data_IF_124385568484
#
_entry.id   IF_124385568484
#
_cell.length_a   1.000
_cell.length_b   1.000
_cell.length_c   1.000
_cell.angle_alpha   90.00
_cell.angle_beta   90.00
_cell.angle_gamma   90.00
#
_symmetry.space_group_name_H-M   'P 1'
#
loop_
_entity.id
_entity.type
_entity.pdbx_description
1 polymer ?
#
# COMPACT_ATOMS: atom_id res chain seq x y z
N UNK A 1 -19.01 -1.06 -11.07
CA UNK A 1 -19.89 -2.17 -11.02
C UNK A 1 -19.27 -3.72 -11.40
N UNK A 2 -18.85 -4.08 -12.21
CA UNK A 2 -18.35 -4.97 -12.16
C UNK A 2 -17.21 -5.91 -11.58
N UNK A 3 -16.26 -5.19 -11.39
CA UNK A 3 -15.03 -5.31 -10.82
C UNK A 3 -15.34 -5.34 -9.41
N UNK A 4 -16.12 -4.43 -8.92
CA UNK A 4 -16.40 -4.68 -7.58
C UNK A 4 -17.43 -5.80 -7.18
N UNK A 5 -17.92 -6.59 -8.07
CA UNK A 5 -18.40 -7.90 -7.74
C UNK A 5 -18.03 -8.61 -7.88
N UNK A 6 -16.66 -9.55 -8.75
CA UNK A 6 -15.63 -9.87 -8.96
C UNK A 6 -14.96 -9.83 -7.84
N UNK A 7 -14.11 -8.99 -7.15
CA UNK A 7 -13.66 -8.76 -6.08
C UNK A 7 -14.45 -9.32 -4.60
N UNK A 8 -15.56 -9.18 -4.48
CA UNK A 8 -16.56 -9.51 -3.25
C UNK A 8 -16.36 -10.87 -3.81
N UNK A 9 -17.05 -11.29 -4.56
CA UNK A 9 -16.85 -12.75 -5.10
C UNK A 9 -15.68 -13.66 -4.77
N UNK A 10 -14.63 -13.12 -5.14
CA UNK A 10 -13.03 -13.33 -4.42
C UNK A 10 -12.69 -13.62 -3.20
N UNK A 11 -13.25 -12.49 -2.67
CA UNK A 11 -13.05 -11.57 -0.95
C UNK A 11 -13.91 -13.00 -0.25
N UNK A 12 -14.86 -13.63 -0.59
CA UNK A 12 -15.90 -14.44 0.24
C UNK A 12 -15.34 -16.03 0.09
N UNK A 13 -14.68 -15.88 -1.53
CA UNK A 13 -14.41 -17.58 -0.96
C UNK A 13 -13.17 -17.79 -0.70
N UNK A 14 -12.05 -16.43 -0.83
CA UNK A 14 -10.87 -16.91 0.48
C UNK A 14 -11.07 -16.40 1.38
N UNK A 15 -12.33 -15.85 2.20
CA UNK A 15 -12.19 -15.21 3.45
C UNK A 15 -11.48 -14.17 3.92
N UNK A 16 -11.10 -13.53 2.60
CA UNK A 16 -10.14 -12.27 3.47
C UNK A 16 -10.88 -10.98 2.49
N UNK A 17 -10.43 -9.75 3.26
CA UNK A 17 -10.36 -8.60 2.82
C UNK A 17 -11.09 -8.10 1.63
N UNK A 18 -11.34 -7.14 0.75
CA UNK A 18 -11.41 -6.81 -0.08
C UNK A 18 -10.65 -5.90 -0.87
N UNK A 19 -9.54 -5.38 0.12
CA UNK A 19 -8.47 -4.86 0.06
C UNK A 19 -7.68 -5.65 -0.59
N UNK A 20 -7.72 -7.04 0.08
CA UNK A 20 -6.54 -7.79 -0.39
C UNK A 20 -6.97 -8.92 -1.42
N UNK A 21 -8.60 -9.22 -1.76
CA UNK A 21 -8.45 -9.96 -2.93
C UNK A 21 -8.68 -9.27 -4.43
N UNK A 22 -8.47 -7.46 -4.27
CA UNK A 22 -8.35 -6.46 -5.28
C UNK A 22 -6.97 -6.77 -5.22
N UNK A 23 -5.82 -6.68 -4.79
CA UNK A 23 -4.65 -6.98 -4.90
C UNK A 23 -4.46 -8.36 -6.01
N UNK A 24 -4.92 -9.03 -4.91
CA UNK A 24 -5.12 -10.76 -5.42
C UNK A 24 -5.16 -10.60 -6.74
N UNK A 25 -6.77 -10.28 -7.27
CA UNK A 25 -6.88 -10.02 -8.61
C UNK A 25 -5.86 -9.23 -9.66
N UNK A 26 -5.20 -8.13 -9.10
CA UNK A 26 -4.39 -7.29 -9.95
C UNK A 26 -3.32 -8.08 -10.14
N UNK A 27 -2.48 -8.48 -9.18
CA UNK A 27 -1.49 -9.42 -9.61
C UNK A 27 -1.68 -11.14 -10.63
N UNK A 28 -2.70 -11.54 -11.06
CA UNK A 28 -3.19 -12.53 -11.58
C UNK A 28 -4.19 -11.99 -13.18
N UNK A 29 -3.84 -10.42 -13.29
CA UNK A 29 -4.36 -10.60 -14.84
C UNK A 29 -6.27 -10.12 -14.54
N UNK A 30 -6.90 -10.10 -13.60
CA UNK A 30 -7.93 -9.99 -13.28
C UNK A 30 -8.70 -11.31 -13.32
N UNK A 31 -7.95 -12.92 -13.39
CA UNK A 31 -8.65 -14.04 -13.35
C UNK A 31 -8.64 -14.49 -12.16
N UNK A 32 -9.93 -14.56 -11.65
CA UNK A 32 -10.10 -15.08 -10.43
C UNK A 32 -9.97 -16.68 -10.12
N UNK A 33 -9.53 -17.46 -11.10
CA UNK A 33 -9.79 -18.83 -10.79
C UNK A 33 -8.01 -19.30 -10.89
N UNK A 34 -7.38 -18.13 -11.75
CA UNK A 34 -5.99 -18.37 -11.46
C UNK A 34 -5.49 -17.58 -9.62
N UNK A 35 -5.74 -16.53 -9.30
CA UNK A 35 -6.10 -15.80 -8.09
C UNK A 35 -6.19 -17.23 -6.60
N UNK A 36 -7.38 -17.30 -6.83
CA UNK A 36 -8.00 -18.16 -5.83
C UNK A 36 -6.91 -19.64 -5.60
N UNK A 37 -6.90 -20.58 -7.46
CA UNK A 37 -5.70 -21.49 -7.44
C UNK A 37 -4.46 -21.57 -6.48
N UNK A 38 -3.71 -19.93 -7.06
CA UNK A 38 -2.66 -19.65 -6.32
C UNK A 38 -2.23 -19.35 -5.14
N UNK A 39 -3.32 -18.46 -4.21
CA UNK A 39 -3.47 -18.43 -3.35
C UNK A 39 -4.17 -19.22 -2.19
N UNK A 40 -4.71 -20.70 -2.82
CA UNK A 40 -5.13 -21.67 -1.52
C UNK A 40 -4.11 -22.73 -1.47
N UNK A 41 -3.36 -22.39 -2.69
CA UNK A 41 -1.85 -23.61 -2.81
C UNK A 41 -0.64 -23.08 -1.65
N UNK A 42 -0.45 -21.60 -1.67
CA UNK A 42 0.22 -21.09 -1.03
C UNK A 42 -0.14 -19.58 -0.62
N UNK A 43 -0.42 -19.13 0.60
CA UNK A 43 -1.53 -18.25 0.86
C UNK A 43 -0.55 -17.26 1.59
N UNK A 44 0.64 -17.96 2.08
CA UNK A 44 1.69 -16.56 2.55
C UNK A 44 2.74 -16.03 1.32
N UNK A 45 2.72 -17.07 0.44
CA UNK A 45 3.84 -16.54 -0.54
C UNK A 45 2.79 -15.92 -1.80
N UNK A 46 2.08 -16.47 -1.50
CA UNK A 46 1.42 -15.42 -3.29
C UNK A 46 0.85 -13.99 -1.97
N UNK A 47 0.23 -14.22 -0.86
CA UNK A 47 0.39 -12.33 -0.49
C UNK A 47 1.53 -11.80 0.10
N UNK A 48 2.53 -12.36 -0.27
CA UNK A 48 4.22 -11.96 -0.01
C UNK A 48 4.14 -11.33 -1.49
N UNK A 49 4.19 -12.08 -2.42
CA UNK A 49 4.31 -11.69 -3.73
C UNK A 49 3.78 -10.60 -4.39
N UNK A 50 2.18 -10.58 -3.88
CA UNK A 50 1.53 -9.56 -4.12
C UNK A 50 1.38 -8.10 -3.37
N UNK A 51 2.41 -8.22 -2.44
CA UNK A 51 2.64 -7.14 -1.57
C UNK A 51 1.21 -6.61 -0.92
N UNK A 52 0.26 -7.77 -0.35
CA UNK A 52 -0.22 -7.86 0.43
C UNK A 52 -0.15 -7.89 2.48
N UNK A 53 0.78 -8.65 2.55
CA UNK A 53 1.27 -8.57 3.56
C UNK A 53 1.51 -7.31 4.14
N UNK A 54 1.93 -6.66 4.14
CA UNK A 54 2.42 -5.12 4.03
C UNK A 54 1.05 -4.18 4.16
N UNK A 55 0.01 -4.52 3.81
CA UNK A 55 -1.14 -3.71 3.29
C UNK A 55 -2.42 -4.36 4.26
N UNK A 56 -2.50 -5.62 4.72
CA UNK A 56 -3.91 -6.02 4.88
C UNK A 56 -3.96 -7.36 6.13
N UNK A 57 -2.43 -7.51 6.86
CA UNK A 57 -2.14 -8.23 7.80
C UNK A 57 -2.56 -7.55 9.17
N UNK A 58 -2.61 -6.68 9.44
CA UNK A 58 -3.30 -5.83 10.38
C UNK A 58 -3.96 -4.47 10.08
N UNK A 59 -5.41 -3.79 10.70
CA UNK A 59 -5.71 -2.91 10.80
C UNK A 59 -4.95 -2.56 11.70
N UNK A 60 -3.56 -2.58 12.14
CA UNK A 60 -3.31 -2.19 12.92
C UNK A 60 -1.68 -1.31 12.22
N UNK A 61 -2.32 -0.27 11.60
CA UNK A 61 -2.40 1.44 11.85
C UNK A 61 -3.09 1.26 12.56
N UNK A 62 -2.86 1.73 13.97
CA UNK A 62 -3.96 2.43 14.85
C UNK A 62 -4.21 3.40 13.98
N UNK A 63 -5.32 4.16 13.74
CA UNK A 63 -5.90 4.92 13.43
C UNK A 63 -5.28 6.04 14.51
N UNK A 64 -5.36 5.84 15.65
CA UNK A 64 -4.36 6.66 16.88
C UNK A 64 -3.32 6.72 17.38
N UNK A 65 -2.30 5.95 15.92
CA UNK A 65 -0.93 6.58 16.32
C UNK A 65 0.32 7.22 15.40
N UNK A 66 -0.78 8.36 15.53
CA UNK A 66 0.01 9.65 15.31
C UNK A 66 1.37 9.40 16.75
N UNK A 67 2.29 8.82 16.66
CA UNK A 67 3.37 8.29 17.41
C UNK A 67 4.22 7.47 16.69
N UNK A 68 5.41 8.28 16.05
CA UNK A 68 6.65 7.49 16.03
C UNK A 68 7.18 7.23 17.20
N UNK A 69 7.00 6.31 17.53
CA UNK A 69 8.18 5.70 18.46
C UNK A 69 9.67 6.48 18.33
N UNK A 70 9.92 7.16 19.15
CA UNK A 70 11.26 8.40 18.99
C UNK A 70 12.31 7.29 18.02
N UNK A 71 13.03 7.08 17.57
CA UNK A 71 14.51 6.80 17.38
C UNK A 71 14.89 8.19 17.49
N UNK A 72 15.76 7.60 18.80
CA UNK A 72 16.78 8.90 18.94
C UNK A 72 16.48 9.86 18.47
N UNK A 73 16.32 11.16 19.05
CA UNK A 73 16.67 12.44 18.57
C UNK A 73 16.15 13.35 17.68
N UNK A 74 15.15 12.98 17.25
CA UNK A 74 14.11 13.89 16.18
C UNK A 74 12.46 14.14 16.31
N UNK A 75 11.92 15.04 17.48
CA UNK A 75 11.15 15.58 17.69
C UNK A 75 10.41 16.35 16.26
N UNK A 76 10.29 15.97 15.20
CA UNK A 76 9.62 16.66 14.45
C UNK A 76 8.75 15.21 13.05
N UNK A 77 8.05 15.77 13.10
CA UNK A 77 7.34 15.16 11.82
C UNK A 77 7.50 15.95 10.57
N UNK A 78 8.79 15.59 10.16
CA UNK A 78 9.39 16.11 9.34
C UNK A 78 9.41 15.16 7.43
N UNK A 79 9.34 15.74 6.62
CA UNK A 79 9.07 15.03 5.33
C UNK A 79 10.20 14.87 4.84
N UNK A 80 10.57 13.22 4.07
CA UNK A 80 11.83 12.60 4.04
C UNK A 80 12.10 13.00 2.78
N UNK A 81 11.32 13.94 1.56
CA UNK A 81 11.98 14.46 0.34
C UNK A 81 11.76 15.90 0.17
N UNK A 82 11.14 17.03 0.88
CA UNK A 82 11.06 18.45 1.24
C UNK A 82 11.36 19.42 2.22
N UNK A 83 12.24 18.38 3.39
CA UNK A 83 12.29 18.14 4.81
C UNK A 83 11.22 19.12 5.58
N UNK A 84 10.49 19.47 5.15
CA UNK A 84 9.62 20.46 5.83
C UNK A 84 9.21 19.77 6.74
N UNK A 85 9.74 20.61 8.54
CA UNK A 85 9.17 20.25 9.39
C UNK A 85 7.81 21.17 10.38
N UNK A 86 7.27 22.11 9.53
CA UNK A 86 5.92 22.53 10.14
C UNK A 86 4.58 21.90 9.33
N UNK A 87 4.53 20.73 9.76
CA UNK A 87 4.13 19.92 8.39
C UNK A 87 2.49 19.28 9.75
N UNK A 88 1.36 19.64 9.44
CA UNK A 88 0.42 18.62 10.45
C UNK A 88 0.67 17.53 10.26
N UNK A 89 0.23 16.39 11.25
CA UNK A 89 0.93 15.51 11.01
C UNK A 89 -0.41 14.51 10.27
N UNK A 90 -1.51 15.09 9.72
CA UNK A 90 -2.77 14.73 8.85
C UNK A 90 -2.29 14.78 7.17
N UNK A 91 -0.62 15.40 7.48
CA UNK A 91 -0.63 15.65 6.22
C UNK A 91 0.83 14.88 5.96
N UNK A 92 0.71 14.05 6.69
CA UNK A 92 2.16 12.86 6.61
C UNK A 92 1.94 11.78 6.46
N UNK A 93 2.07 10.55 5.45
CA UNK A 93 1.56 9.73 5.10
C UNK A 93 2.84 8.41 4.87
N UNK A 94 2.91 7.78 6.01
CA UNK A 94 3.73 6.60 5.92
C UNK A 94 3.65 5.51 5.81
N UNK A 95 4.14 5.12 4.64
CA UNK A 95 4.62 3.82 4.30
C UNK A 95 5.21 2.39 5.04
N UNK A 96 4.66 1.03 4.87
CA UNK A 96 4.98 -0.03 5.81
C UNK A 96 7.02 -0.10 5.90
N UNK A 97 7.09 -0.03 5.04
CA UNK A 97 8.94 0.54 5.09
C UNK A 97 9.02 1.39 6.11
N UNK A 98 8.68 2.18 7.03
CA UNK A 98 8.51 3.32 7.95
C UNK A 98 8.78 4.76 7.12
N UNK A 99 9.40 4.88 5.89
CA UNK A 99 9.31 6.08 5.43
C UNK A 99 7.38 6.98 5.25
N UNK A 100 8.24 8.27 5.83
CA UNK A 100 6.73 9.17 5.60
C UNK A 100 7.44 10.55 5.10
N UNK A 101 6.24 10.53 4.06
CA UNK A 101 6.33 11.80 3.23
C UNK A 101 5.24 12.88 3.05
N UNK A 102 5.00 14.05 3.07
CA UNK A 102 3.95 14.64 2.92
C UNK A 102 2.91 14.64 1.91
N UNK A 103 1.74 14.85 1.88
CA UNK A 103 1.13 14.80 0.73
C UNK A 103 1.41 15.67 -0.51
N UNK A 104 1.66 16.99 -0.70
CA UNK A 104 3.10 17.44 -1.88
C UNK A 104 3.34 16.61 -2.81
N UNK A 105 4.53 16.36 -1.67
CA UNK A 105 5.90 15.13 -2.45
C UNK A 105 5.01 13.97 -2.81
N UNK A 106 3.86 13.24 -2.10
CA UNK A 106 3.66 12.09 -2.33
C UNK A 106 2.68 12.90 -3.98
N UNK A 107 1.63 13.69 -3.92
CA UNK A 107 1.11 14.10 -5.56
C UNK A 107 2.37 14.14 -6.10
N UNK A 108 3.19 14.60 -6.23
CA UNK A 108 4.68 15.07 -7.41
C UNK A 108 4.80 14.05 -7.93
N UNK A 109 5.76 13.40 -6.92
CA UNK A 109 5.73 11.62 -7.15
C UNK A 109 5.00 10.95 -8.19
N UNK A 110 4.00 10.89 -7.47
CA UNK A 110 2.94 9.52 -8.41
C UNK A 110 2.78 10.50 -9.43
N UNK A 111 2.62 11.42 -9.78
CA UNK A 111 2.34 12.39 -10.69
C UNK A 111 3.31 12.27 -12.04
N UNK A 112 4.68 11.78 -11.28
CA UNK A 112 6.18 11.68 -12.41
C UNK A 112 5.96 10.06 -12.63
N UNK A 113 5.84 9.26 -11.48
CA UNK A 113 4.97 8.26 -12.27
C UNK A 113 4.04 8.00 -13.31
N UNK A 114 2.61 8.83 -13.36
CA UNK A 114 1.98 8.69 -13.94
C UNK A 114 2.32 9.52 -15.57
N UNK A 115 3.17 10.07 -15.72
CA UNK A 115 3.17 10.82 -16.87
C UNK A 115 4.22 10.35 -17.39
N UNK A 116 6.19 10.11 -16.66
CA UNK A 116 6.86 9.35 -17.02
C UNK A 116 7.46 8.11 -17.32
N UNK A 117 6.53 7.45 -16.05
CA UNK A 117 7.13 6.27 -15.41
C UNK A 117 7.07 5.02 -16.58
N UNK A 118 7.75 4.12 -15.74
CA UNK A 118 7.71 2.86 -17.40
C UNK A 118 6.93 1.73 -16.64
N UNK A 119 6.15 2.09 -15.28
CA UNK A 119 5.46 0.98 -14.94
C UNK A 119 3.77 1.81 -14.44
N UNK A 120 3.20 1.09 -14.31
CA UNK A 120 1.57 1.46 -13.70
C UNK A 120 1.51 2.23 -12.43
N UNK A 121 0.70 2.98 -12.50
CA UNK A 121 0.68 4.02 -10.95
C UNK A 121 0.52 2.89 -9.55
N UNK A 122 -0.11 2.26 -10.53
CA UNK A 122 -0.59 0.99 -9.39
C UNK A 122 0.88 0.34 -9.09
N UNK A 123 1.59 0.07 -9.24
CA UNK A 123 2.81 -0.69 -9.15
C UNK A 123 3.80 0.81 -8.85
N UNK A 124 3.50 1.87 -8.28
CA UNK A 124 4.54 2.62 -7.98
C UNK A 124 4.81 2.35 -6.35
N UNK A 125 5.95 2.58 -6.20
CA UNK A 125 7.12 2.05 -4.91
C UNK A 125 7.46 3.32 -4.10
N UNK A 126 7.07 2.47 -2.50
CA UNK A 126 8.02 3.89 -2.10
C UNK A 126 9.25 4.78 -2.89
N UNK A 127 9.19 6.15 -2.77
CA UNK A 127 10.00 7.01 -3.18
C UNK A 127 11.54 7.00 -2.89
N UNK A 128 11.89 6.21 -2.07
CA UNK A 128 13.19 6.11 -1.38
C UNK A 128 13.66 4.35 -1.80
N UNK A 129 12.44 3.33 -2.41
CA UNK A 129 12.90 2.38 -2.63
C UNK A 129 12.76 2.15 -4.15
N UNK A 130 12.86 3.30 -4.88
CA UNK A 130 12.54 3.74 -6.14
C UNK A 130 13.37 3.27 -7.15
#
# INVERSE_FOLDING_TARGET
AKLCQEVNDLALRLEVDNSVASVLLRCHDYSCDKALGSYRSDPSGTAERCGVRHRCEKSAFPAASVGVAAVDGCTGHACGICFDDDLDSRDLFSMPCGHSFCRECWRSYLRVEFEEGTSSILDAVCPQEA
#
